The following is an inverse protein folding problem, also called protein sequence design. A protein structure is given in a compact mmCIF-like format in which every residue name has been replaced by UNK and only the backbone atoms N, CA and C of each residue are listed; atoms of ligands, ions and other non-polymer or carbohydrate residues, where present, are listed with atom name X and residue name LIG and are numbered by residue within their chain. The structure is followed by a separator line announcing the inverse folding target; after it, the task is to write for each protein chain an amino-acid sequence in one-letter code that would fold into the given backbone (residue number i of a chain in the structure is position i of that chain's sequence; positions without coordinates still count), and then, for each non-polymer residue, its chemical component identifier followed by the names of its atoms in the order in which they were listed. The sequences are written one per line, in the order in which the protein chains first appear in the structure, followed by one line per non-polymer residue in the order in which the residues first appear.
data_IF_371025931811
#
_entry.id   IF_371025931811
#
_cell.length_a   1.000
_cell.length_b   1.000
_cell.length_c   1.000
_cell.angle_alpha   90.00
_cell.angle_beta   90.00
_cell.angle_gamma   90.00
#
_symmetry.space_group_name_H-M   'P 1'
#
loop_
_entity.id
_entity.type
_entity.pdbx_description
1 polymer ?
#
# COMPACT_ATOMS: atom_id res chain seq x y z
N UNK A 1 -8.90 -3.49 3.60
CA UNK A 1 -7.98 -3.20 3.19
C UNK A 1 -7.48 -1.90 2.64
N UNK A 2 -6.48 -1.77 2.74
CA UNK A 2 -5.33 -0.35 3.09
C UNK A 2 -4.55 -0.26 1.74
N UNK A 3 -4.71 1.30 0.95
CA UNK A 3 -3.81 1.62 -0.10
C UNK A 3 -3.23 2.43 0.31
N UNK A 4 -1.75 2.59 0.11
CA UNK A 4 -0.29 3.33 0.56
C UNK A 4 0.35 3.79 -0.53
N UNK A 5 0.46 5.16 -0.57
CA UNK A 5 1.11 5.24 -1.66
C UNK A 5 2.40 6.50 -1.55
N UNK A 6 3.44 6.75 -2.17
CA UNK A 6 4.34 7.61 -1.89
C UNK A 6 4.54 8.55 -3.37
N UNK A 7 4.96 9.56 -3.03
CA UNK A 7 5.55 10.50 -4.31
C UNK A 7 7.13 10.48 -3.81
N UNK A 8 7.64 10.82 -4.91
CA UNK A 8 9.13 11.66 -4.79
C UNK A 8 9.05 12.38 -3.72
N UNK A 9 10.30 12.37 -2.68
CA UNK A 9 10.22 13.38 -1.46
C UNK A 9 10.17 14.75 -1.95
N UNK A 10 9.68 15.75 -1.58
CA UNK A 10 10.14 17.38 -1.66
C UNK A 10 8.34 17.53 -2.87
N UNK A 11 7.27 16.95 -2.81
CA UNK A 11 5.87 16.72 -3.59
C UNK A 11 5.43 17.91 -2.88
N UNK A 12 4.93 18.70 -3.18
CA UNK A 12 3.94 19.55 -2.21
C UNK A 12 2.35 18.65 -2.51
N UNK A 13 1.90 19.03 -1.14
CA UNK A 13 0.56 18.55 -0.44
C UNK A 13 -0.32 18.10 -0.99
N UNK A 14 -0.38 19.67 -2.34
CA UNK A 14 -1.81 19.66 -3.31
C UNK A 14 -1.57 18.28 -4.00
N UNK A 15 -0.41 18.01 -4.49
CA UNK A 15 -0.08 16.65 -5.20
C UNK A 15 -0.44 15.16 -4.90
N UNK A 16 -0.40 15.30 -3.29
CA UNK A 16 -0.33 14.14 -2.68
C UNK A 16 -1.94 13.89 -2.67
N UNK A 17 -2.70 15.11 -2.20
CA UNK A 17 -3.89 15.37 -2.25
C UNK A 17 -5.32 15.06 -3.41
N UNK A 18 -4.58 15.54 -4.68
CA UNK A 18 -5.37 15.45 -6.05
C UNK A 18 -5.52 13.75 -6.69
N UNK A 19 -4.01 12.96 -5.70
CA UNK A 19 -3.57 11.69 -6.09
C UNK A 19 -4.81 10.91 -5.10
N UNK A 20 -5.23 11.21 -3.77
CA UNK A 20 -5.62 10.72 -3.17
C UNK A 20 -7.15 10.70 -3.04
N UNK A 21 -7.56 11.85 -4.18
CA UNK A 21 -9.03 12.17 -4.62
C UNK A 21 -9.31 11.20 -5.42
N UNK A 22 -8.55 11.05 -6.08
CA UNK A 22 -8.33 10.32 -7.64
C UNK A 22 -8.56 8.58 -7.05
N UNK A 23 -8.32 7.91 -6.11
CA UNK A 23 -7.72 6.76 -6.09
C UNK A 23 -9.32 6.36 -4.48
N UNK A 24 -9.70 7.48 -3.89
CA UNK A 24 -10.97 7.69 -3.42
C UNK A 24 -11.94 8.10 -4.45
N UNK A 25 -12.04 8.38 -5.21
CA UNK A 25 -13.39 8.16 -5.86
C UNK A 25 -13.45 7.09 -6.41
N UNK A 26 -12.31 6.27 -7.13
CA UNK A 26 -11.96 5.26 -7.60
C UNK A 26 -12.71 3.64 -6.62
N UNK A 27 -12.50 4.26 -5.52
CA UNK A 27 -12.93 3.05 -4.06
C UNK A 27 -14.51 3.51 -4.02
N UNK A 28 -15.12 4.83 -4.25
CA UNK A 28 -16.47 5.38 -3.82
C UNK A 28 -16.97 4.32 -4.85
N UNK A 29 -16.85 4.62 -6.20
CA UNK A 29 -17.51 4.08 -7.05
C UNK A 29 -17.50 2.31 -6.78
N UNK A 30 -16.54 1.51 -6.65
CA UNK A 30 -16.41 0.36 -6.22
C UNK A 30 -17.41 -0.01 -5.07
N UNK A 31 -17.58 0.87 -3.76
CA UNK A 31 -17.76 0.88 -2.70
C UNK A 31 -19.80 1.11 -3.37
N UNK A 32 -19.84 1.35 -4.23
CA UNK A 32 -21.35 1.70 -4.68
C UNK A 32 -21.86 0.62 -5.45
N UNK A 33 -20.84 0.24 -6.13
CA UNK A 33 -21.38 -0.99 -7.24
C UNK A 33 -21.61 -2.55 -6.19
N UNK A 34 -20.70 -2.69 -5.62
CA UNK A 34 -20.74 -4.16 -4.62
C UNK A 34 -21.96 -3.73 -3.57
N UNK A 35 -22.06 -3.13 -3.11
CA UNK A 35 -23.36 -2.61 -2.10
C UNK A 35 -24.78 -2.59 -2.95
N UNK A 36 -24.92 -2.20 -4.17
CA UNK A 36 -25.61 -2.63 -5.27
C UNK A 36 -25.73 -4.38 -5.49
N UNK A 37 -24.61 -4.93 -6.15
CA UNK A 37 -24.86 -5.99 -6.65
C UNK A 37 -24.72 -7.09 -5.49
N UNK A 38 -24.16 -6.82 -4.40
CA UNK A 38 -24.09 -8.13 -3.00
C UNK A 38 -25.58 -7.99 -2.41
N UNK A 39 -25.37 -9.21 -1.91
CA UNK A 39 -27.22 -8.86 -0.92
C UNK A 39 -26.79 -7.95 0.15
N UNK A 40 -25.39 -7.82 1.02
CA UNK A 40 -24.87 -7.21 2.36
C UNK A 40 -24.10 -6.68 1.22
N UNK A 41 -23.82 -5.16 2.47
CA UNK A 41 -22.79 -4.27 2.59
C UNK A 41 -21.75 -5.33 2.72
N UNK A 42 -20.69 -4.73 1.65
CA UNK A 42 -19.70 -5.33 1.46
C UNK A 42 -18.61 -4.43 2.04
N UNK A 43 -19.07 -2.55 1.71
CA UNK A 43 -17.47 -1.63 1.94
C UNK A 43 -18.47 -0.74 2.50
N UNK A 44 -18.09 -0.91 4.31
CA UNK A 44 -18.86 0.41 5.00
C UNK A 44 -18.75 1.75 4.91
N UNK A 45 -16.83 2.04 5.01
CA UNK A 45 -16.72 3.12 5.19
C UNK A 45 -15.00 3.14 3.73
N UNK A 46 -14.77 4.31 3.59
CA UNK A 46 -13.98 4.83 2.58
C UNK A 46 -13.42 6.29 3.90
N UNK A 47 -11.63 5.50 4.03
CA UNK A 47 -11.04 6.87 4.68
C UNK A 47 -9.91 7.26 3.95
N UNK A 48 -9.76 8.22 3.98
CA UNK A 48 -8.43 8.71 3.06
C UNK A 48 -7.58 9.70 4.05
N UNK A 49 -6.37 9.54 4.55
CA UNK A 49 -5.31 10.70 5.03
C UNK A 49 -3.97 10.96 3.70
N UNK A 50 -3.76 12.19 4.33
CA UNK A 50 -2.61 13.41 2.98
C UNK A 50 -1.92 13.21 4.26
N UNK A 51 -0.43 13.25 4.06
CA UNK A 51 0.46 13.75 4.74
C UNK A 51 1.25 12.44 5.56
N UNK A 52 0.22 11.29 5.73
CA UNK A 52 1.19 10.86 6.57
C UNK A 52 0.06 8.80 6.13
N UNK A 53 0.97 7.97 6.64
CA UNK A 53 0.31 6.97 7.06
C UNK A 53 -0.35 6.56 8.31
N UNK A 54 -1.12 6.46 8.80
CA UNK A 54 -1.86 6.76 9.82
C UNK A 54 -2.30 4.86 10.37
N UNK A 55 -2.90 3.92 9.45
CA UNK A 55 -2.74 2.53 9.70
C UNK A 55 -1.81 1.57 9.17
N UNK A 56 -0.74 1.67 8.38
CA UNK A 56 0.20 1.91 7.69
C UNK A 56 1.21 1.36 9.01
N UNK A 57 1.95 2.77 9.66
CA UNK A 57 2.45 3.02 10.94
C UNK A 57 1.66 1.87 12.24
N UNK A 58 0.28 1.97 12.44
CA UNK A 58 -0.06 1.80 13.55
C UNK A 58 0.57 0.17 14.82
N UNK A 59 1.24 -0.18 13.40
CA UNK A 59 2.21 -1.43 14.48
C UNK A 59 3.64 -1.07 14.70
N UNK A 60 3.67 0.25 14.20
CA UNK A 60 5.28 0.80 15.16
C UNK A 60 4.42 1.62 16.14
N UNK A 61 3.12 2.02 16.27
CA UNK A 61 2.83 2.67 17.69
C UNK A 61 2.67 1.31 18.62
N UNK A 62 2.37 0.41 18.32
CA UNK A 62 1.83 -0.94 19.05
C UNK A 62 3.36 -1.85 19.85
N UNK A 63 4.42 -1.22 19.78
CA UNK A 63 5.44 -2.12 20.06
C UNK A 63 6.06 -1.83 21.59
N UNK A 64 6.14 -1.95 22.22
CA UNK A 64 6.46 -1.93 23.85
C UNK A 64 7.71 -0.58 23.80
N UNK A 65 8.66 -0.81 22.62
CA UNK A 65 9.44 -0.13 22.71
C UNK A 65 9.39 1.72 22.12
N UNK A 66 8.38 1.87 22.24
CA UNK A 66 7.80 3.20 22.35
C UNK A 66 8.61 3.99 20.80
N UNK A 67 7.98 3.79 19.62
CA UNK A 67 8.46 4.63 18.53
C UNK A 67 7.94 5.78 18.49
N UNK A 68 8.92 6.58 18.52
CA UNK A 68 8.58 8.34 19.16
C UNK A 68 7.90 8.25 17.62
N UNK A 69 6.28 8.67 17.44
CA UNK A 69 5.91 9.02 16.34
C UNK A 69 5.84 10.65 16.13
N UNK A 70 7.00 10.46 15.51
CA UNK A 70 7.32 12.10 15.11
C UNK A 70 5.58 12.95 14.44
N UNK A 71 5.30 13.56 15.03
CA UNK A 71 4.24 14.58 14.13
C UNK A 71 4.62 15.13 13.15
N UNK A 72 5.58 14.47 12.13
CA UNK A 72 6.02 15.50 10.91
C UNK A 72 5.19 14.70 9.99
N UNK A 73 4.13 16.14 9.79
CA UNK A 73 3.55 15.65 8.35
C UNK A 73 4.32 15.71 7.16
N UNK A 74 4.77 14.62 6.45
CA UNK A 74 5.24 13.97 5.29
C UNK A 74 4.63 14.73 4.08
N UNK A 75 4.76 15.83 3.31
CA UNK A 75 3.49 15.96 2.38
C UNK A 75 3.60 15.20 0.93
N UNK A 76 4.43 14.13 0.88
CA UNK A 76 4.59 13.34 0.06
C UNK A 76 3.82 11.94 0.06
N UNK A 77 3.42 11.63 1.36
CA UNK A 77 2.68 10.03 1.48
C UNK A 77 1.19 10.45 1.68
N UNK A 78 0.48 9.30 1.14
CA UNK A 78 -1.37 9.55 1.32
C UNK A 78 -1.59 8.17 1.23
N UNK A 79 -2.72 7.74 1.95
CA UNK A 79 -3.36 6.23 2.72
C UNK A 79 -5.02 6.62 2.54
N UNK A 80 -5.03 5.42 1.89
CA UNK A 80 -6.62 5.39 1.38
C UNK A 80 -6.81 3.63 2.08
N UNK A 81 -8.17 3.86 3.43
CA UNK A 81 -8.54 2.96 3.42
C UNK A 81 -9.45 2.44 3.10
N UNK A 82 -10.07 0.87 2.68
CA UNK A 82 -11.96 0.64 2.77
C UNK A 82 -12.00 -0.15 3.48
N UNK A 83 -12.94 0.41 4.14
CA UNK A 83 -12.84 -0.62 5.64
C UNK A 83 -14.41 -1.48 4.93
N UNK A 84 -13.93 -2.86 5.32
CA UNK A 84 -15.08 -3.79 4.90
C UNK A 84 -15.98 -4.38 5.91
N UNK A 85 -17.52 -4.72 5.98
CA UNK A 85 -17.72 -5.34 7.17
C UNK A 85 -17.19 -6.73 7.30
N UNK A 86 -17.37 -6.81 8.82
CA UNK A 86 -16.86 -8.05 9.40
C UNK A 86 -17.22 -9.78 8.40
N UNK A 87 -15.64 -10.03 8.42
CA UNK A 87 -15.81 -11.73 7.43
C UNK A 87 -17.00 -12.81 7.90
N UNK A 88 -17.70 -12.37 8.89
CA UNK A 88 -18.74 -13.57 9.61
C UNK A 88 -19.45 -12.95 8.77
N UNK A 89 -20.30 -11.70 8.67
CA UNK A 89 -20.85 -10.80 8.24
C UNK A 89 -21.49 -11.39 6.30
N UNK A 90 -20.33 -11.14 5.86
CA UNK A 90 -19.76 -11.38 3.95
C UNK A 90 -19.37 -12.79 3.86
N UNK A 91 -19.56 -13.92 5.02
CA UNK A 91 -19.45 -15.74 4.21
C UNK A 91 -20.11 -15.88 3.21
N UNK A 92 -19.07 -16.13 1.97
CA UNK A 92 -19.29 -16.33 0.55
C UNK A 92 -19.27 -15.34 -0.44
N UNK A 93 -19.11 -13.92 0.38
CA UNK A 93 -19.14 -13.17 -0.64
C UNK A 93 -17.87 -12.26 -1.14
N UNK A 94 -17.88 -11.21 -1.66
CA UNK A 94 -16.72 -10.41 -1.92
C UNK A 94 -15.73 -10.38 -1.05
N UNK A 95 -14.42 -11.17 -1.00
CA UNK A 95 -13.37 -11.09 0.01
C UNK A 95 -12.82 -9.71 -0.02
N UNK A 96 -11.71 -10.01 0.86
CA UNK A 96 -10.87 -8.44 0.91
C UNK A 96 -9.76 -8.15 -0.34
N UNK A 97 -9.44 -9.75 -0.49
CA UNK A 97 -8.35 -10.08 -2.19
C UNK A 97 -9.01 -9.53 -3.26
N UNK A 98 -10.11 -9.74 -3.62
CA UNK A 98 -11.33 -9.69 -4.39
C UNK A 98 -11.28 -8.09 -4.75
N UNK A 99 -11.66 -6.95 -3.40
CA UNK A 99 -11.64 -5.48 -3.43
C UNK A 99 -10.55 -5.17 -3.97
N UNK A 100 -9.17 -5.99 -3.26
CA UNK A 100 -8.27 -4.86 -3.81
C UNK A 100 -7.65 -5.60 -5.38
N UNK A 101 -8.19 -6.57 -6.24
CA UNK A 101 -7.78 -6.94 -7.41
C UNK A 101 -8.72 -5.78 -8.17
N UNK A 102 -10.09 -6.02 -7.71
CA UNK A 102 -10.75 -4.69 -8.59
C UNK A 102 -10.10 -3.17 -8.28
N UNK A 103 -9.73 -2.74 -7.10
CA UNK A 103 -9.40 -1.54 -6.99
C UNK A 103 -7.62 -1.40 -8.02
N UNK A 104 -7.53 -2.23 -7.78
CA UNK A 104 -5.75 -2.52 -8.74
C UNK A 104 -5.75 -2.26 -9.95
N UNK A 105 -7.19 -2.61 -10.83
CA UNK A 105 -7.48 -2.78 -12.00
C UNK A 105 -8.07 -1.72 -12.62
N UNK A 106 -8.91 -0.78 -11.60
CA UNK A 106 -9.56 0.44 -11.85
C UNK A 106 -8.30 1.20 -11.68
N UNK A 107 -7.56 1.69 -10.52
CA UNK A 107 -6.75 2.58 -9.98
C UNK A 107 -5.91 2.37 -11.57
N UNK A 108 -5.60 1.07 -11.67
CA UNK A 108 -4.05 1.11 -12.43
C UNK A 108 -2.79 1.70 -12.41
N UNK A 109 -2.30 2.40 -13.01
CA UNK A 109 -0.61 3.08 -12.80
C UNK A 109 -1.11 4.71 -12.70
N UNK A 110 -0.43 4.98 -11.69
CA UNK A 110 -1.14 6.63 -11.73
C UNK A 110 0.57 7.16 -11.70
N UNK A 111 0.68 8.38 -12.89
CA UNK A 111 1.72 9.14 -13.03
C UNK A 111 2.25 10.14 -12.29
N UNK A 112 3.60 9.63 -11.79
CA UNK A 112 4.09 10.48 -10.79
C UNK A 112 4.03 9.88 -9.40
N UNK A 113 3.53 8.59 -8.90
CA UNK A 113 3.58 7.85 -8.21
C UNK A 113 4.61 7.25 -7.84
N UNK A 114 6.29 7.12 -6.82
CA UNK A 114 6.89 6.45 -6.59
C UNK A 114 6.65 5.01 -6.40
N UNK A 115 5.86 4.64 -5.19
CA UNK A 115 5.66 3.48 -4.73
C UNK A 115 4.33 3.47 -4.59
N UNK A 116 3.21 2.39 -4.66
CA UNK A 116 1.91 2.09 -4.91
C UNK A 116 1.63 0.83 -4.37
N UNK A 117 0.74 0.63 -2.87
CA UNK A 117 0.82 -0.95 -2.34
C UNK A 117 -0.69 -0.91 -1.60
N UNK A 118 -1.09 -2.32 -2.21
CA UNK A 118 -2.23 -3.06 -1.55
C UNK A 118 -2.00 -3.77 -0.43
N UNK A 119 -2.97 -3.29 0.65
CA UNK A 119 -2.87 -4.52 1.92
C UNK A 119 -4.38 -5.07 2.15
N UNK A 120 -4.49 -6.46 1.99
CA UNK A 120 -5.94 -6.78 2.82
C UNK A 120 -6.05 -6.67 3.51
N UNK A 121 -4.88 -6.55 5.09
CA UNK A 121 -5.03 -6.18 6.56
C UNK A 121 -4.46 -4.80 6.81
N UNK A 122 -5.08 -4.39 7.23
CA UNK A 122 -4.41 -3.29 8.13
C UNK A 122 -3.30 -3.15 8.65
N UNK A 123 -3.15 -4.29 9.57
CA UNK A 123 -2.73 -5.09 10.62
C UNK A 123 -1.13 -6.17 10.23
N UNK A 124 -0.13 -5.90 9.32
CA UNK A 124 0.17 -6.96 8.64
C UNK A 124 1.81 -7.26 9.86
N UNK A 125 2.08 -8.39 10.46
CA UNK A 125 3.56 -8.82 10.90
C UNK A 125 4.78 -9.01 9.90
N UNK A 126 4.89 -7.06 8.81
CA UNK A 126 5.95 -7.42 8.16
C UNK A 126 5.33 -7.82 7.05
N UNK A 127 6.68 -7.73 6.04
CA UNK A 127 6.42 -7.97 4.39
C UNK A 127 6.53 -9.44 4.64
N UNK A 128 5.32 -9.94 3.25
CA UNK A 128 5.32 -11.38 3.43
C UNK A 128 6.31 -12.23 2.34
N UNK A 129 7.59 -11.50 2.02
CA UNK A 129 8.16 -11.96 1.55
C UNK A 129 9.49 -10.72 1.79
N UNK A 130 10.37 -11.00 2.44
CA UNK A 130 11.93 -10.18 2.48
C UNK A 130 13.22 -11.09 2.20
N UNK A 131 13.80 -10.75 0.93
CA UNK A 131 15.39 -11.30 0.68
C UNK A 131 16.25 -10.15 1.09
N UNK A 132 17.02 -9.73 2.01
CA UNK A 132 18.48 -9.27 1.87
C UNK A 132 19.63 -9.68 1.19
N UNK A 133 20.48 -9.37 0.70
CA UNK A 133 21.31 -9.45 -0.34
C UNK A 133 22.54 -9.02 0.43
N UNK A 134 23.84 -9.23 0.62
CA UNK A 134 25.12 -8.32 1.21
C UNK A 134 26.01 -9.15 0.57
N UNK A 135 27.01 -7.98 0.03
CA UNK A 135 28.41 -8.57 -0.64
C UNK A 135 29.02 -6.76 -0.71
N UNK A 136 30.55 -7.42 -1.44
CA UNK A 136 31.49 -6.13 -1.41
C UNK A 136 31.07 -5.25 -2.18
N UNK A 137 30.78 -5.53 -3.43
CA UNK A 137 30.28 -5.13 -4.69
C UNK A 137 29.15 -4.34 -5.13
N UNK A 138 28.89 -3.20 -4.68
CA UNK A 138 27.66 -2.09 -4.83
C UNK A 138 26.70 -2.69 -6.27
N UNK A 139 27.83 -2.71 -7.48
CA UNK A 139 27.48 -2.74 -8.70
C UNK A 139 27.01 -4.53 -8.81
N UNK A 140 27.38 -5.60 -7.85
CA UNK A 140 27.23 -6.57 -8.26
C UNK A 140 25.93 -6.82 -7.35
N UNK A 141 25.37 -6.33 -6.56
CA UNK A 141 24.52 -6.33 -5.69
C UNK A 141 23.13 -5.57 -6.40
N UNK A 142 23.47 -4.66 -7.00
CA UNK A 142 21.93 -3.96 -7.82
C UNK A 142 21.85 -5.01 -9.20
N UNK A 143 22.50 -5.49 -9.58
CA UNK A 143 22.47 -6.37 -10.31
C UNK A 143 21.62 -7.62 -9.87
N UNK A 144 21.90 -8.02 -8.96
CA UNK A 144 21.20 -9.10 -8.16
C UNK A 144 20.02 -9.34 -7.92
N UNK A 145 19.66 -7.77 -7.41
CA UNK A 145 18.40 -7.24 -7.12
C UNK A 145 17.76 -7.09 -8.37
N UNK A 146 18.05 -6.70 -9.34
CA UNK A 146 17.33 -6.36 -10.45
C UNK A 146 16.77 -7.87 -10.99
N UNK A 147 18.01 -8.70 -10.97
CA UNK A 147 17.63 -10.24 -11.74
C UNK A 147 16.09 -11.00 -10.97
N UNK A 148 16.99 -10.99 -9.47
CA UNK A 148 15.92 -11.53 -8.96
C UNK A 148 14.22 -10.92 -8.91
N UNK A 149 14.12 -9.48 -9.11
CA UNK A 149 13.19 -8.69 -9.20
C UNK A 149 12.42 -9.31 -10.49
N UNK A 150 12.51 -9.42 -11.74
CA UNK A 150 12.34 -10.07 -12.69
C UNK A 150 12.36 -11.53 -12.94
N UNK A 151 13.29 -12.26 -11.71
CA UNK A 151 12.43 -13.73 -11.78
C UNK A 151 11.35 -14.21 -10.69
N UNK A 152 10.74 -12.68 -9.67
CA UNK A 152 9.65 -12.80 -8.87
C UNK A 152 8.86 -12.47 -9.69
N UNK A 153 8.86 -11.60 -10.71
CA UNK A 153 7.67 -11.06 -11.43
C UNK A 153 7.01 -11.81 -12.15
N UNK A 154 8.00 -13.12 -12.50
CA UNK A 154 7.16 -14.48 -13.58
C UNK A 154 5.79 -14.94 -12.56
N UNK A 155 6.30 -15.12 -11.29
CA UNK A 155 5.53 -15.44 -10.27
C UNK A 155 4.08 -15.37 -10.40
N UNK A 156 2.99 -16.05 -10.43
CA UNK A 156 1.28 -15.31 -10.23
C UNK A 156 1.42 -15.50 -8.57
N UNK A 157 0.66 -14.22 -8.17
CA UNK A 157 0.46 -13.69 -7.16
C UNK A 157 1.27 -13.09 -6.34
N UNK A 158 2.78 -12.64 -6.98
CA UNK A 158 3.88 -11.82 -6.46
C UNK A 158 3.21 -10.60 -7.15
N UNK A 159 3.03 -9.17 -6.21
CA UNK A 159 2.70 -8.11 -6.54
C UNK A 159 3.38 -7.15 -5.79
N UNK A 160 3.70 -6.01 -6.49
CA UNK A 160 4.08 -4.71 -5.02
C UNK A 160 5.94 -5.15 -4.90
N UNK A 161 6.44 -5.83 -6.04
CA UNK A 161 8.01 -5.73 -5.77
C UNK A 161 8.47 -4.43 -5.29
N UNK A 162 9.15 -4.36 -4.39
CA UNK A 162 10.22 -2.79 -3.89
C UNK A 162 11.57 -2.94 -3.55
N UNK A 163 12.14 -2.36 -3.90
CA UNK A 163 13.53 -2.55 -3.28
C UNK A 163 14.25 -1.55 -2.59
N UNK A 164 14.77 -1.53 -1.22
CA UNK A 164 15.61 -0.41 -0.59
C UNK A 164 16.86 -0.52 -1.59
N UNK A 165 17.06 0.19 -2.05
CA UNK A 165 18.17 0.96 -2.60
C UNK A 165 18.34 1.70 -1.15
N UNK A 166 19.34 1.36 -0.39
CA UNK A 166 20.39 1.76 0.71
C UNK A 166 21.50 2.62 -0.27
N UNK A 167 21.17 3.57 -0.72
CA UNK A 167 22.42 4.32 -0.92
C UNK A 167 23.33 5.11 0.22
N UNK A 168 24.04 3.88 -0.19
CA UNK A 168 25.22 3.75 0.64
C UNK A 168 25.35 4.36 2.43
N UNK A 169 25.43 4.28 3.13
CA UNK A 169 25.91 4.27 4.65
C UNK A 169 26.89 3.86 4.61
N UNK A 170 27.99 4.42 4.28
CA UNK A 170 29.32 4.14 4.11
C UNK A 170 29.38 4.62 6.01
N UNK A 171 30.23 3.59 6.76
CA UNK A 171 30.29 3.63 8.36
C UNK A 171 31.91 4.51 7.98
#
# INVERSE_FOLDING_TARGET
VGIVFELPEGSPIEKTQAITEIIESEALKLKQELNTTEPEIIISHVLTTVGKHYFANAEAQSSPSGGNVTSSSTPHLGEVVVVLTPADSRWGLTGAYDVIDKLRSRIGTIPGVERLNYSANIFTAGKSIHFEFSGDSFKKLNQVVADTRVLLSGFAGVYDLADTDTKGCLL
#
